data_IF_322269109178
#
_entry.id   IF_322269109178
#
_cell.length_a   1.000
_cell.length_b   1.000
_cell.length_c   1.000
_cell.angle_alpha   90.00
_cell.angle_beta   90.00
_cell.angle_gamma   90.00
#
_symmetry.space_group_name_H-M   'P 1'
#
loop_
_entity.id
_entity.type
_entity.pdbx_description
1 polymer ?
#
# COMPACT_ATOMS: atom_id res chain seq x y z
N UNK A 1 -18.93 -26.94 -32.00
CA UNK A 1 -19.98 -26.36 -31.37
C UNK A 1 -19.27 -26.01 -30.09
N UNK A 2 -19.63 -24.57 -29.48
CA UNK A 2 -18.49 -24.45 -29.23
C UNK A 2 -18.11 -24.70 -27.15
N UNK A 3 -17.09 -24.57 -27.25
CA UNK A 3 -16.26 -25.03 -26.38
C UNK A 3 -16.28 -24.13 -24.91
N UNK A 4 -16.22 -24.90 -23.63
CA UNK A 4 -16.56 -24.42 -22.55
C UNK A 4 -15.38 -22.82 -22.49
N UNK A 5 -16.52 -21.62 -22.47
CA UNK A 5 -15.86 -20.71 -22.13
C UNK A 5 -15.22 -20.64 -20.21
N UNK A 6 -14.05 -20.81 -20.29
CA UNK A 6 -13.17 -20.95 -19.15
C UNK A 6 -12.97 -19.82 -18.04
N UNK A 7 -13.59 -20.40 -16.73
CA UNK A 7 -14.06 -19.93 -16.24
C UNK A 7 -12.23 -19.12 -15.23
N UNK A 8 -12.37 -18.03 -16.26
CA UNK A 8 -11.19 -16.96 -15.76
C UNK A 8 -10.64 -16.72 -14.32
N UNK A 9 -10.06 -17.04 -13.59
CA UNK A 9 -10.07 -16.51 -11.73
C UNK A 9 -9.65 -15.02 -12.48
N UNK A 10 -8.94 -14.34 -13.30
CA UNK A 10 -8.44 -13.06 -13.42
C UNK A 10 -9.85 -12.23 -13.68
N UNK A 11 -10.73 -12.77 -14.25
CA UNK A 11 -12.04 -11.72 -14.31
C UNK A 11 -12.94 -11.79 -13.31
N UNK A 12 -12.76 -12.94 -12.22
CA UNK A 12 -13.60 -12.54 -11.01
C UNK A 12 -12.92 -11.80 -9.72
N UNK A 13 -11.72 -11.26 -10.01
CA UNK A 13 -10.81 -10.14 -9.53
C UNK A 13 -10.91 -8.93 -9.42
N UNK A 14 -12.03 -8.48 -10.95
CA UNK A 14 -12.37 -7.07 -10.51
C UNK A 14 -12.62 -6.33 -9.06
N UNK A 15 -11.81 -6.21 -8.74
CA UNK A 15 -11.76 -4.76 -7.43
C UNK A 15 -12.46 -3.96 -8.10
N UNK A 16 -13.72 -4.13 -7.88
CA UNK A 16 -14.59 -2.73 -8.25
C UNK A 16 -13.83 -1.47 -7.77
N UNK A 17 -12.89 -0.40 -8.76
CA UNK A 17 -11.95 0.36 -8.99
C UNK A 17 -12.44 1.25 -8.29
N UNK A 18 -12.93 1.74 -6.74
CA UNK A 18 -13.78 2.38 -5.79
C UNK A 18 -12.48 3.28 -6.23
N UNK A 19 -12.97 4.33 -6.58
CA UNK A 19 -11.77 5.70 -6.61
C UNK A 19 -11.70 6.13 -5.17
N UNK A 20 -10.51 5.82 -4.89
CA UNK A 20 -9.85 6.34 -3.56
C UNK A 20 -10.44 7.94 -3.66
N UNK A 21 -10.84 8.39 -2.90
CA UNK A 21 -11.46 9.73 -3.11
C UNK A 21 -11.23 10.66 -1.64
N UNK A 22 -9.99 11.90 -1.45
CA UNK A 22 -9.49 11.94 -0.42
C UNK A 22 -7.62 12.46 -0.65
N UNK A 23 -7.18 12.50 0.37
CA UNK A 23 -5.45 12.62 0.38
C UNK A 23 -4.83 11.50 0.17
N UNK A 24 -4.16 11.10 -0.87
CA UNK A 24 -3.51 9.59 -0.75
C UNK A 24 -1.46 10.36 -0.58
N UNK A 25 -1.04 9.59 1.00
CA UNK A 25 0.14 10.05 0.94
C UNK A 25 1.27 9.23 0.60
N UNK A 26 2.20 9.54 0.21
CA UNK A 26 3.46 8.17 -0.58
C UNK A 26 4.54 8.88 0.80
N UNK A 27 5.46 7.48 1.32
CA UNK A 27 6.28 7.65 2.04
C UNK A 27 7.70 8.51 1.57
N UNK A 28 8.58 9.20 2.09
CA UNK A 28 9.73 9.41 1.22
C UNK A 28 10.58 8.07 1.62
N UNK A 29 11.60 8.29 1.33
CA UNK A 29 12.88 7.48 1.63
C UNK A 29 13.53 7.29 2.60
N UNK A 30 12.97 6.89 3.65
CA UNK A 30 14.24 7.00 5.03
C UNK A 30 14.19 5.86 5.35
N UNK A 31 15.36 6.20 6.06
CA UNK A 31 15.91 4.60 7.04
C UNK A 31 15.48 4.69 7.66
N UNK A 32 15.32 6.06 8.99
CA UNK A 32 14.41 5.78 9.78
C UNK A 32 12.96 5.00 10.31
N UNK A 33 12.80 4.07 10.86
CA UNK A 33 11.62 3.35 10.80
C UNK A 33 10.63 4.20 11.80
N UNK A 34 11.56 4.54 13.01
CA UNK A 34 10.44 5.33 13.99
C UNK A 34 9.82 6.34 13.53
N UNK A 35 10.84 7.32 12.73
CA UNK A 35 10.35 8.71 11.89
C UNK A 35 8.90 8.49 10.83
N UNK A 36 9.41 6.95 10.20
CA UNK A 36 8.35 6.49 9.28
C UNK A 36 7.45 6.44 9.74
N UNK A 37 6.78 5.88 10.85
CA UNK A 37 5.62 5.19 11.52
C UNK A 37 4.90 7.05 12.10
N UNK A 38 6.03 7.41 13.13
CA UNK A 38 5.00 8.56 13.52
C UNK A 38 4.66 9.57 12.91
N UNK A 39 5.52 9.71 10.88
CA UNK A 39 4.81 10.39 9.80
C UNK A 39 3.24 9.85 9.19
N UNK A 40 3.47 8.35 9.44
CA UNK A 40 2.34 7.53 8.31
C UNK A 40 0.90 7.72 9.76
N UNK A 41 1.46 7.99 10.94
CA UNK A 41 0.57 8.21 12.15
C UNK A 41 -0.42 9.47 11.74
N UNK A 42 0.49 10.37 11.44
CA UNK A 42 0.18 11.88 11.47
C UNK A 42 -0.51 12.31 10.38
N UNK A 43 0.10 11.41 9.26
CA UNK A 43 -0.78 11.40 7.29
C UNK A 43 -2.34 10.83 8.12
N UNK A 44 -2.46 10.11 8.63
CA UNK A 44 -3.66 9.28 8.85
C UNK A 44 -4.26 10.19 9.61
N UNK A 45 -4.21 10.63 10.63
CA UNK A 45 -4.89 11.42 11.76
C UNK A 45 -4.99 12.79 10.49
N UNK A 46 -4.12 13.25 10.16
CA UNK A 46 -4.66 14.61 9.24
C UNK A 46 -5.72 14.07 8.44
N UNK A 47 -6.27 12.81 8.02
CA UNK A 47 -7.59 12.64 6.72
C UNK A 47 -6.97 11.76 6.07
N UNK A 48 -5.41 11.40 5.71
CA UNK A 48 -5.05 10.52 4.79
C UNK A 48 -5.77 9.29 4.25
N UNK A 49 -6.85 9.25 3.19
CA UNK A 49 -7.48 7.87 2.84
C UNK A 49 -6.47 6.73 2.56
N UNK A 50 -5.16 7.20 2.11
CA UNK A 50 -4.62 5.73 1.65
C UNK A 50 -3.18 6.17 1.79
N UNK A 51 -2.20 5.66 2.10
CA UNK A 51 -0.64 5.60 2.28
C UNK A 51 -0.14 4.50 1.15
N UNK A 52 1.21 5.30 0.69
CA UNK A 52 1.98 4.14 0.43
C UNK A 52 2.72 4.16 0.33
N UNK A 53 3.77 3.34 0.94
CA UNK A 53 4.92 2.99 1.45
C UNK A 53 5.72 2.52 0.14
N UNK A 54 6.64 3.86 -0.20
CA UNK A 54 7.36 3.45 -0.86
C UNK A 54 9.22 3.89 -0.29
N UNK A 55 10.10 3.28 -0.55
CA UNK A 55 11.67 3.11 -0.28
C UNK A 55 12.20 2.47 -1.01
N UNK A 56 13.05 3.40 -1.96
CA UNK A 56 13.60 3.15 -2.99
C UNK A 56 14.95 2.65 -2.38
N UNK A 57 15.70 3.44 -1.38
CA UNK A 57 16.82 3.39 -0.97
C UNK A 57 16.84 2.25 0.22
N UNK A 58 15.74 1.32 0.60
CA UNK A 58 15.69 0.61 1.84
C UNK A 58 16.07 -0.61 0.60
N UNK A 59 17.13 -1.49 1.59
CA UNK A 59 17.10 -2.71 2.05
C UNK A 59 15.82 -3.73 1.74
N UNK A 60 15.93 -5.24 1.41
CA UNK A 60 14.98 -5.92 1.39
C UNK A 60 14.65 -6.32 2.81
N UNK A 61 15.50 -5.92 3.81
CA UNK A 61 15.52 -6.53 5.78
C UNK A 61 14.55 -5.65 5.82
N UNK A 62 15.18 -4.01 5.86
CA UNK A 62 14.46 -2.85 5.83
C UNK A 62 13.12 -2.96 5.45
N UNK A 63 12.98 -2.90 4.81
CA UNK A 63 11.46 -3.02 4.15
C UNK A 63 10.55 -3.53 4.29
N UNK A 64 11.07 -5.35 4.70
CA UNK A 64 10.09 -5.99 5.98
C UNK A 64 10.21 -5.22 7.16
N UNK A 65 11.01 -5.02 7.80
CA UNK A 65 11.39 -4.24 9.39
C UNK A 65 10.14 -3.14 9.47
N UNK A 66 10.17 -2.42 8.34
CA UNK A 66 8.91 -1.02 7.94
C UNK A 66 7.92 -1.39 7.96
N UNK A 67 7.47 -2.45 6.32
CA UNK A 67 6.02 -2.80 6.74
C UNK A 67 5.34 -3.74 7.70
N UNK A 68 6.09 -4.45 8.47
CA UNK A 68 5.84 -5.16 9.70
C UNK A 68 5.57 -4.06 10.72
N UNK A 69 6.30 -3.25 10.97
CA UNK A 69 5.60 -1.49 11.63
C UNK A 69 4.94 -1.21 11.52
N UNK A 70 4.93 -0.73 10.00
CA UNK A 70 3.07 -0.10 10.00
C UNK A 70 2.39 -0.91 9.71
N UNK A 71 1.99 -2.25 9.52
CA UNK A 71 0.86 -2.99 9.43
C UNK A 71 0.15 -3.42 10.58
N UNK A 72 0.87 -2.73 12.02
CA UNK A 72 0.40 -2.61 13.38
C UNK A 72 -0.61 -1.48 13.71
#
# INVERSE_FOLDING_TARGET
>A
MPAGATDDPRARRRVRVALLRGLYAVTPDLADTALLVARVEAAITGGAAAIQYRNKTATAELKGAQAAALAR
#
